data_IF_658958007038
#
_entry.id   IF_658958007038
#
_cell.length_a   1.000
_cell.length_b   1.000
_cell.length_c   1.000
_cell.angle_alpha   90.00
_cell.angle_beta   90.00
_cell.angle_gamma   90.00
#
_symmetry.space_group_name_H-M   'P 1'
#
loop_
_entity.id
_entity.type
_entity.pdbx_description
1 polymer ?
#
# COMPACT_ATOMS: atom_id res chain seq x y z
N UNK A 1 -34.36 6.84 7.15
CA UNK A 1 -33.67 7.37 8.16
C UNK A 1 -32.63 6.78 8.44
N UNK A 2 -31.85 5.77 7.98
CA UNK A 2 -31.00 4.75 8.83
C UNK A 2 -29.55 5.09 8.53
N UNK A 3 -28.95 5.86 7.48
CA UNK A 3 -27.94 6.40 7.45
C UNK A 3 -26.96 7.17 8.26
N UNK A 4 -27.88 8.08 9.02
CA UNK A 4 -26.83 8.78 9.79
C UNK A 4 -26.43 8.25 11.07
N UNK A 5 -27.29 6.98 11.50
CA UNK A 5 -26.96 6.16 12.56
C UNK A 5 -26.10 5.06 12.46
N UNK A 6 -25.84 4.79 11.35
CA UNK A 6 -24.48 3.95 10.62
C UNK A 6 -23.27 4.52 10.62
N UNK A 7 -23.42 5.66 9.92
CA UNK A 7 -22.11 6.49 9.69
C UNK A 7 -21.72 6.86 10.67
N UNK A 8 -22.37 7.38 11.85
CA UNK A 8 -22.12 7.67 13.21
C UNK A 8 -21.23 6.56 13.77
N UNK A 9 -21.44 5.48 13.64
CA UNK A 9 -21.40 4.46 14.86
C UNK A 9 -20.11 3.98 13.45
N UNK A 10 -19.97 3.62 12.46
CA UNK A 10 -19.04 3.70 11.46
C UNK A 10 -17.61 4.49 11.62
N UNK A 11 -17.94 5.63 12.10
CA UNK A 11 -16.85 6.77 12.84
C UNK A 11 -15.97 6.53 13.86
N UNK A 12 -17.53 6.21 14.66
CA UNK A 12 -16.65 6.24 15.96
C UNK A 12 -15.81 5.16 16.44
N UNK A 13 -16.33 3.55 15.38
CA UNK A 13 -15.78 2.26 15.68
C UNK A 13 -14.16 2.70 15.16
N UNK A 14 -13.82 3.36 13.34
CA UNK A 14 -12.99 3.27 13.11
C UNK A 14 -11.62 4.42 14.28
N UNK A 15 -12.35 5.27 14.94
CA UNK A 15 -11.59 6.35 15.65
C UNK A 15 -11.18 5.46 16.90
N UNK A 16 -12.19 4.51 17.46
CA UNK A 16 -12.14 3.67 18.73
C UNK A 16 -10.90 2.60 18.05
N UNK A 17 -10.44 1.21 16.83
CA UNK A 17 -9.59 0.72 16.06
C UNK A 17 -8.09 1.86 15.72
N UNK A 18 -8.75 2.51 15.58
CA UNK A 18 -7.24 3.86 15.11
C UNK A 18 -6.42 3.92 16.42
N UNK A 19 -7.38 4.38 17.53
CA UNK A 19 -6.25 4.27 18.99
C UNK A 19 -5.97 3.39 19.33
N UNK A 20 -6.86 2.55 19.49
CA UNK A 20 -6.03 1.07 19.57
C UNK A 20 -4.67 0.51 18.87
N UNK A 21 -4.86 0.74 17.85
CA UNK A 21 -3.69 0.56 17.09
C UNK A 21 -2.36 1.20 17.03
N UNK A 22 -2.99 2.84 17.30
CA UNK A 22 -1.78 3.68 18.11
C UNK A 22 -1.40 3.31 19.90
N UNK A 23 -2.22 2.67 20.02
CA UNK A 23 -1.49 2.41 21.49
C UNK A 23 -1.02 1.17 21.27
N UNK A 24 -1.21 0.17 20.48
CA UNK A 24 -0.28 -1.21 20.19
C UNK A 24 1.24 -0.80 19.32
N UNK A 25 1.39 0.56 18.63
CA UNK A 25 2.87 0.75 18.04
C UNK A 25 3.73 1.59 18.87
N UNK A 26 2.64 1.75 19.83
CA UNK A 26 3.66 2.73 21.20
C UNK A 26 4.22 1.84 21.78
N UNK A 27 3.54 0.72 22.30
CA UNK A 27 4.53 -0.35 22.97
C UNK A 27 5.89 -1.23 22.61
N UNK A 28 6.06 -0.89 21.16
CA UNK A 28 7.23 -1.65 20.12
C UNK A 28 8.44 -0.65 20.81
N UNK A 29 9.11 -1.57 20.64
CA UNK A 29 10.59 -1.18 20.70
C UNK A 29 10.98 -0.15 19.29
N UNK A 30 11.74 1.17 19.70
CA UNK A 30 12.00 1.86 19.07
C UNK A 30 12.37 1.60 17.44
N UNK A 31 12.77 0.89 17.22
CA UNK A 31 13.29 0.46 16.05
C UNK A 31 12.00 0.04 15.09
N UNK A 32 11.00 -0.91 15.46
CA UNK A 32 9.83 -1.39 14.87
C UNK A 32 8.94 -0.78 15.26
N UNK A 33 8.87 0.50 16.34
CA UNK A 33 7.67 1.70 16.45
C UNK A 33 8.09 2.63 14.93
N UNK A 34 9.54 2.62 14.66
CA UNK A 34 9.46 3.82 13.80
C UNK A 34 9.51 3.20 12.18
N UNK A 35 9.56 1.69 11.98
CA UNK A 35 9.25 1.23 10.80
C UNK A 35 8.13 1.18 10.64
N UNK A 36 7.16 0.92 11.74
CA UNK A 36 5.14 0.46 10.93
C UNK A 36 5.13 2.48 10.94
N UNK A 37 5.54 3.45 11.69
CA UNK A 37 5.31 4.63 11.49
C UNK A 37 5.62 5.55 10.22
N UNK A 38 7.16 4.94 9.51
CA UNK A 38 6.90 5.08 8.33
C UNK A 38 6.22 4.25 7.16
N UNK A 39 5.72 3.06 7.33
CA UNK A 39 4.98 2.25 6.91
C UNK A 39 3.70 2.55 6.50
N UNK A 40 3.16 2.95 7.92
CA UNK A 40 1.97 4.08 7.70
C UNK A 40 1.86 5.18 6.46
N UNK A 41 2.88 6.20 7.06
CA UNK A 41 2.82 7.17 6.03
C UNK A 41 2.95 6.86 4.29
N UNK A 42 3.61 5.86 4.16
CA UNK A 42 3.42 5.78 2.37
C UNK A 42 2.50 4.90 2.34
N UNK A 43 1.88 4.04 2.95
CA UNK A 43 -0.02 3.51 2.85
C UNK A 43 -0.66 4.25 2.53
N UNK A 44 -0.47 5.68 3.48
CA UNK A 44 -1.76 6.63 3.67
C UNK A 44 -1.60 7.48 2.22
N UNK A 45 -0.27 8.08 1.57
CA UNK A 45 0.14 8.60 0.87
C UNK A 45 -0.42 7.71 -0.35
N UNK A 46 -0.44 6.33 -0.66
CA UNK A 46 -0.93 5.99 -1.83
C UNK A 46 -2.10 5.59 -1.81
N UNK A 47 -2.75 5.61 -0.56
CA UNK A 47 -4.03 5.26 -0.46
C UNK A 47 -4.83 6.55 -0.75
N UNK A 48 -4.44 7.94 -0.75
CA UNK A 48 -4.96 8.96 -1.33
C UNK A 48 -4.71 9.37 -2.03
N UNK A 49 -3.04 9.56 -2.96
CA UNK A 49 -2.82 9.77 -3.99
C UNK A 49 -3.04 8.70 -5.24
N UNK A 50 -3.58 7.37 -4.74
CA UNK A 50 -3.44 6.35 -5.94
C UNK A 50 -4.70 5.92 -5.85
N UNK A 51 -5.07 5.44 -7.52
CA UNK A 51 -6.39 5.33 -7.71
C UNK A 51 -6.84 3.51 -7.24
N UNK A 52 -5.90 2.90 -6.38
CA UNK A 52 -6.18 1.21 -6.45
C UNK A 52 -7.10 1.16 -5.28
N UNK A 53 -7.76 2.19 -4.74
CA UNK A 53 -9.35 2.08 -3.98
C UNK A 53 -10.48 2.54 -4.67
N UNK A 54 -10.87 1.80 -5.98
CA UNK A 54 -11.92 2.50 -6.15
C UNK A 54 -13.18 1.00 -6.06
N UNK A 55 -14.34 1.66 -5.70
CA UNK A 55 -15.65 0.57 -4.92
C UNK A 55 -16.28 1.16 -3.52
N UNK A 56 -17.22 0.30 -3.44
CA UNK A 56 -18.08 0.54 -2.33
C UNK A 56 -17.89 0.29 -0.82
N UNK A 57 -16.24 -0.61 -0.99
CA UNK A 57 -15.92 0.21 0.78
C UNK A 57 -15.07 1.12 0.76
N UNK A 58 -15.28 1.76 2.38
CA UNK A 58 -14.91 3.51 2.01
C UNK A 58 -12.97 3.41 1.86
N UNK A 59 -12.50 4.45 1.64
CA UNK A 59 -10.92 4.19 1.74
C UNK A 59 -10.59 4.17 3.52
N UNK A 60 -11.98 4.29 3.94
CA UNK A 60 -11.33 4.44 5.96
C UNK A 60 -11.22 2.90 6.20
N UNK A 61 -12.23 1.92 6.29
CA UNK A 61 -12.38 0.79 6.53
C UNK A 61 -10.71 -0.21 6.01
N UNK A 62 -10.34 -0.24 4.96
CA UNK A 62 -9.39 -0.35 4.64
C UNK A 62 -8.32 0.04 4.79
N UNK A 63 -8.59 0.95 5.45
CA UNK A 63 -6.73 1.66 6.13
C UNK A 63 -6.85 1.12 7.38
N UNK A 64 -7.67 0.94 8.19
CA UNK A 64 -7.89 0.48 9.45
C UNK A 64 -7.13 -1.30 9.47
N UNK A 65 -8.15 -1.96 8.48
CA UNK A 65 -7.60 -3.11 8.17
C UNK A 65 -6.50 -3.43 8.36
N UNK A 66 -5.68 -2.78 7.38
CA UNK A 66 -4.32 -2.71 7.10
C UNK A 66 -3.44 -2.01 7.86
N UNK A 67 -3.75 -1.40 9.04
CA UNK A 67 -3.00 -1.15 10.44
C UNK A 67 -2.90 -2.15 11.05
N UNK A 68 -4.13 -2.90 11.12
CA UNK A 68 -4.35 -3.77 12.26
C UNK A 68 -3.32 -5.10 11.94
N UNK A 69 -3.35 -5.16 10.93
CA UNK A 69 -2.47 -6.32 10.20
C UNK A 69 -0.77 -6.16 10.26
N UNK A 70 -0.93 -4.91 10.00
CA UNK A 70 0.47 -4.16 9.83
C UNK A 70 0.90 -4.40 11.48
N UNK A 71 0.40 -4.08 12.70
CA UNK A 71 0.66 -4.10 13.72
C UNK A 71 0.70 -5.30 14.39
N UNK A 72 0.08 -6.40 13.86
CA UNK A 72 0.19 -7.96 14.37
C UNK A 72 1.05 -8.14 14.16
N UNK A 73 1.96 -8.18 12.79
CA UNK A 73 3.15 -8.66 11.79
C UNK A 73 4.20 -7.93 13.06
N UNK A 74 4.31 -6.68 13.13
CA UNK A 74 5.50 -5.96 13.45
C UNK A 74 5.38 -6.35 15.40
N UNK A 75 4.25 -7.06 16.30
CA UNK A 75 4.05 -7.27 17.39
C UNK A 75 5.03 -8.64 17.62
N UNK A 76 4.51 -9.94 16.67
CA UNK A 76 4.79 -10.62 16.48
C UNK A 76 6.60 -11.02 16.31
N UNK A 77 7.08 -10.06 14.92
CA UNK A 77 8.38 -9.84 15.13
C UNK A 77 9.24 -9.40 16.21
N UNK A 78 8.65 -8.30 16.56
CA UNK A 78 9.54 -7.93 18.15
C UNK A 78 9.67 -8.82 19.15
N UNK A 79 8.46 -9.47 19.31
CA UNK A 79 8.34 -10.20 20.79
C UNK A 79 9.52 -11.85 20.26
N UNK A 80 9.57 -12.17 19.11
CA UNK A 80 10.48 -13.50 18.50
C UNK A 80 11.80 -12.79 18.32
N UNK A 81 11.92 -11.22 18.18
CA UNK A 81 13.32 -10.76 18.11
C UNK A 81 13.91 -10.53 16.85
N UNK A 82 13.05 -10.88 15.54
CA UNK A 82 13.09 -11.11 14.30
C UNK A 82 13.70 -9.66 14.02
N UNK A 83 14.50 -9.44 13.19
CA UNK A 83 14.98 -8.31 12.50
C UNK A 83 14.42 -8.13 11.57
N UNK A 84 14.04 -6.31 11.84
CA UNK A 84 13.17 -5.96 10.77
C UNK A 84 13.05 -6.18 8.92
N UNK A 85 13.80 -6.41 8.88
CA UNK A 85 15.01 -6.24 7.27
C UNK A 85 14.35 -8.01 7.01
N UNK A 86 14.09 -8.86 7.76
CA UNK A 86 13.67 -10.17 7.79
C UNK A 86 12.17 -10.15 7.49
N UNK A 87 11.15 -9.32 8.25
CA UNK A 87 10.14 -8.44 8.36
C UNK A 87 9.61 -8.43 6.95
N UNK A 88 9.88 -7.00 6.57
CA UNK A 88 9.71 -6.33 5.55
C UNK A 88 10.35 -6.66 4.24
N UNK A 89 11.40 -7.90 4.13
CA UNK A 89 12.04 -8.50 3.06
C UNK A 89 13.37 -6.65 2.74
N UNK A 90 13.93 -7.68 1.09
CA UNK A 90 14.71 -6.31 0.61
C UNK A 90 14.29 -5.18 0.19
N UNK A 91 13.10 -5.14 0.14
CA UNK A 91 12.31 -3.82 -0.62
C UNK A 91 10.82 -3.59 0.31
N UNK A 92 11.27 -2.98 1.35
CA UNK A 92 10.54 -2.64 2.09
C UNK A 92 8.98 -1.60 1.18
N UNK A 93 9.22 -1.12 -0.25
CA UNK A 93 7.74 -0.78 -0.72
C UNK A 93 7.18 -1.55 -1.56
N UNK A 94 8.09 -2.79 -1.72
CA UNK A 94 7.29 -3.98 -2.22
C UNK A 94 6.46 -4.63 -1.56
N UNK A 95 7.26 -4.50 -0.25
CA UNK A 95 6.46 -5.23 1.10
C UNK A 95 5.12 -4.28 0.92
N UNK A 96 5.05 -3.27 1.40
CA UNK A 96 3.64 -2.41 1.32
C UNK A 96 2.76 -2.26 0.15
N UNK A 97 3.15 -2.52 -0.64
CA UNK A 97 2.70 -2.62 -1.98
C UNK A 97 1.66 -3.85 -2.07
N UNK A 98 2.28 -5.13 -2.16
CA UNK A 98 2.00 -6.60 -1.57
C UNK A 98 0.92 -6.14 -0.31
N UNK A 99 1.43 -5.37 0.64
CA UNK A 99 0.41 -5.51 1.85
C UNK A 99 -0.99 -4.89 1.37
N UNK A 100 -0.64 -3.81 0.62
CA UNK A 100 -1.94 -2.88 -0.18
C UNK A 100 -2.85 -3.99 -1.48
N UNK A 101 -2.28 -4.47 -1.77
CA UNK A 101 -2.73 -5.70 -2.90
C UNK A 101 -3.61 -6.40 -2.37
N UNK A 102 -3.19 -6.92 -1.02
CA UNK A 102 -4.19 -7.80 -0.64
C UNK A 102 -5.19 -7.27 -0.55
N UNK A 103 -5.36 -5.72 0.15
CA UNK A 103 -6.79 -5.54 0.50
C UNK A 103 -7.33 -4.41 -0.87
N UNK A 104 -6.91 -4.37 -1.90
CA UNK A 104 -7.33 -3.65 -2.99
C UNK A 104 -7.92 -4.99 -3.75
N UNK A 105 -7.34 -5.94 -3.74
CA UNK A 105 -8.14 -7.51 -4.53
C UNK A 105 -9.22 -7.59 -3.88
N UNK A 106 -9.52 -7.45 -2.18
CA UNK A 106 -10.49 -7.80 -2.16
C UNK A 106 -11.90 -6.64 -2.46
N UNK A 107 -11.68 -5.93 -3.40
CA UNK A 107 -12.69 -4.32 -3.81
C UNK A 107 -12.54 -4.72 -5.23
N UNK A 108 -12.58 -5.58 -6.00
CA UNK A 108 -12.14 -5.42 -7.44
C UNK A 108 -13.46 -4.58 -8.24
N UNK A 109 -12.76 -3.58 -8.51
CA UNK A 109 -12.46 -2.98 -10.04
C UNK A 109 -11.68 -2.47 -10.84
N UNK A 110 -11.19 -3.75 -11.83
CA UNK A 110 -10.08 -3.46 -12.88
C UNK A 110 -9.01 -4.35 -12.69
N UNK A 111 -9.18 -5.42 -12.57
CA UNK A 111 -7.42 -6.35 -12.97
C UNK A 111 -7.39 -5.46 -14.62
N UNK A 112 -8.07 -5.32 -15.41
CA UNK A 112 -7.97 -4.51 -16.67
C UNK A 112 -7.09 -3.62 -16.66
N UNK A 113 -6.91 -2.69 -15.52
CA UNK A 113 -6.31 -1.00 -15.64
C UNK A 113 -4.93 -1.54 -15.68
N UNK A 114 -3.90 -2.29 -14.91
CA UNK A 114 -2.90 -2.51 -14.38
C UNK A 114 -2.18 -2.96 -15.78
N UNK A 115 -2.49 -3.61 -16.87
CA UNK A 115 -2.40 -4.38 -17.65
C UNK A 115 -2.33 -3.18 -18.85
N UNK A 116 -3.22 -2.54 -18.83
CA UNK A 116 -3.71 -1.44 -20.13
C UNK A 116 -2.66 -0.64 -20.04
N UNK A 117 -2.21 0.17 -18.97
CA UNK A 117 -1.26 1.22 -18.81
C UNK A 117 0.11 1.07 -18.59
N UNK A 118 0.26 -0.12 -18.06
CA UNK A 118 1.99 -0.93 -18.52
C UNK A 118 1.83 -1.01 -19.80
N UNK A 119 1.38 -2.23 -20.59
CA UNK A 119 1.73 -1.82 -21.93
C UNK A 119 1.50 -0.46 -22.95
N UNK A 120 0.85 0.53 -22.18
CA UNK A 120 0.98 1.44 -23.02
C UNK A 120 2.67 1.95 -23.29
N UNK A 121 3.04 2.36 -21.96
CA UNK A 121 4.59 2.62 -21.63
C UNK A 121 5.46 1.80 -21.91
N UNK A 122 5.03 0.69 -21.95
CA UNK A 122 6.13 -0.17 -22.30
C UNK A 122 6.28 -0.36 -23.99
N UNK A 123 5.12 -0.05 -24.65
CA UNK A 123 5.61 0.21 -25.93
C UNK A 123 5.77 1.22 -26.36
N UNK A 124 5.75 2.15 -25.49
CA UNK A 124 6.60 4.18 -25.83
C UNK A 124 8.09 3.79 -25.24
N UNK A 125 7.81 3.12 -24.32
CA UNK A 125 9.79 2.86 -24.69
C UNK A 125 10.36 1.92 -25.49
N UNK A 126 9.73 0.92 -25.94
CA UNK A 126 10.20 0.44 -26.80
C UNK A 126 10.48 1.02 -28.29
N UNK A 127 9.62 1.23 -28.36
CA UNK A 127 9.06 2.44 -29.56
C UNK A 127 10.05 3.93 -29.83
N UNK A 128 10.79 4.38 -28.81
CA UNK A 128 11.57 5.63 -28.13
C UNK A 128 13.11 4.72 -28.70
N UNK A 129 13.21 3.61 -28.39
CA UNK A 129 14.73 2.80 -28.14
C UNK A 129 15.17 2.27 -29.51
N UNK A 130 13.52 1.91 -29.98
CA UNK A 130 14.47 1.47 -31.72
C UNK A 130 14.48 2.95 -32.56
N UNK A 131 13.48 3.60 -32.58
CA UNK A 131 14.18 4.89 -33.07
C UNK A 131 14.75 5.76 -32.62
N UNK A 132 15.38 5.16 -31.84
CA UNK A 132 17.20 5.99 -31.60
C UNK A 132 18.21 5.31 -31.96
N UNK A 133 18.20 3.28 -31.95
CA UNK A 133 18.70 2.87 -32.66
C UNK A 133 18.88 3.20 -34.18
N UNK A 134 17.69 3.17 -34.85
CA UNK A 134 17.48 3.68 -36.10
C UNK A 134 18.03 5.05 -36.65
N UNK A 135 18.43 5.95 -35.92
CA UNK A 135 19.09 6.92 -35.79
C UNK A 135 20.56 6.85 -35.60
N UNK A 136 20.97 6.14 -34.72
CA UNK A 136 22.33 6.14 -33.95
C UNK A 136 23.34 4.64 -35.96
N UNK A 137 22.02 4.12 -35.80
CA UNK A 137 22.68 2.83 -36.97
C UNK A 137 22.71 3.37 -38.64
N UNK A 138 22.10 4.76 -38.56
CA UNK A 138 22.56 5.94 -39.86
C UNK A 138 23.29 6.62 -39.34
N UNK A 139 24.41 6.24 -38.81
CA UNK A 139 25.82 7.39 -38.96
C UNK A 139 26.95 6.64 -40.50
N UNK A 140 26.77 7.58 -41.35
CA UNK A 140 27.46 7.23 -42.48
C UNK A 140 29.28 7.28 -42.35
N UNK A 141 29.43 5.87 -42.44
CA UNK A 141 31.00 6.10 -43.00
C UNK A 141 31.20 5.96 -44.14
#
# INVERSE_FOLDING_TARGET
MSGFIEKVAGDLADKRRWREHRARVKTLPTAYRRAVEALERYLIYRVINGEAITGAVTKGDVLVDLYQELAEVFERAAADGTPIREVVGADPLRFADMLLSKYAAAGWSDKEWIDKEQHKEQQRLVGTIAQAEAEDGSTPS
#
